data_IF_209437860061
#
_entry.id   IF_209437860061
#
_cell.length_a   1.000
_cell.length_b   1.000
_cell.length_c   1.000
_cell.angle_alpha   90.00
_cell.angle_beta   90.00
_cell.angle_gamma   90.00
#
_symmetry.space_group_name_H-M   'P 1'
#
loop_
_entity.id
_entity.type
_entity.pdbx_description
1 polymer ?
#
# COMPACT_ATOMS: atom_id res chain seq x y z
N UNK A 1 -1.83 -6.35 -9.37
CA UNK A 1 -0.94 -6.88 -10.66
C UNK A 1 -0.77 -5.95 -11.49
N UNK A 2 -1.41 -5.81 -12.64
CA UNK A 2 -0.98 -5.21 -14.24
C UNK A 2 -0.79 -3.43 -14.09
N UNK A 3 -1.34 -3.42 -12.98
CA UNK A 3 -1.39 -2.08 -12.89
C UNK A 3 -0.29 -1.27 -11.66
N UNK A 4 0.09 -1.96 -10.99
CA UNK A 4 1.22 -1.50 -9.96
C UNK A 4 2.66 -1.90 -11.12
N UNK A 5 2.73 -3.11 -11.53
CA UNK A 5 3.88 -3.60 -12.84
C UNK A 5 3.99 -2.54 -13.72
N UNK A 6 2.86 -1.68 -14.29
CA UNK A 6 3.13 -0.96 -15.79
C UNK A 6 3.30 0.36 -14.93
N UNK A 7 3.09 1.12 -13.77
CA UNK A 7 3.33 2.04 -13.08
C UNK A 7 4.85 2.15 -11.80
N UNK A 8 5.97 1.35 -12.11
CA UNK A 8 6.96 0.82 -11.10
C UNK A 8 7.40 2.63 -10.32
N UNK A 9 7.13 2.91 -9.24
CA UNK A 9 7.29 4.01 -8.68
C UNK A 9 8.43 3.40 -7.68
N UNK A 10 9.69 4.57 -7.54
CA UNK A 10 11.17 3.95 -7.03
C UNK A 10 10.66 4.60 -5.61
N UNK A 11 11.69 3.57 -4.55
CA UNK A 11 11.66 3.99 -3.51
C UNK A 11 11.39 5.31 -3.04
N UNK A 12 10.40 5.71 -2.11
CA UNK A 12 10.00 7.41 -1.63
C UNK A 12 9.26 7.63 -2.25
N UNK A 13 8.78 7.84 -3.10
CA UNK A 13 7.89 8.34 -4.61
C UNK A 13 7.08 7.17 -4.75
N UNK A 14 6.70 6.38 -4.18
CA UNK A 14 5.36 5.46 -4.23
C UNK A 14 3.71 6.16 -4.12
N UNK A 15 3.53 7.52 -4.15
CA UNK A 15 2.33 8.36 -4.22
C UNK A 15 1.45 7.85 -4.71
N UNK A 16 1.38 7.42 -6.46
CA UNK A 16 0.06 6.82 -6.96
C UNK A 16 -0.10 5.45 -6.45
N UNK A 17 1.12 4.53 -6.13
CA UNK A 17 0.61 3.05 -6.14
C UNK A 17 0.17 3.38 -4.72
N UNK A 18 0.59 4.03 -3.72
CA UNK A 18 -0.50 4.46 -1.86
C UNK A 18 -1.73 4.24 -2.36
N UNK A 19 -1.58 5.94 -3.13
CA UNK A 19 -3.16 6.29 -3.47
C UNK A 19 -3.82 5.08 -3.77
N UNK A 20 -3.85 4.04 -5.02
CA UNK A 20 -4.33 3.06 -5.69
C UNK A 20 -4.72 1.72 -4.54
N UNK A 21 -3.66 1.95 -3.70
CA UNK A 21 -3.88 -0.03 -2.72
C UNK A 21 -4.79 1.30 -1.84
N UNK A 22 -4.97 2.61 -1.12
CA UNK A 22 -5.68 3.23 -0.01
C UNK A 22 -7.12 3.09 -1.04
N UNK A 23 -7.46 3.03 -2.49
CA UNK A 23 -8.35 3.62 -2.71
C UNK A 23 -9.01 1.78 -2.91
N UNK A 24 -8.36 0.91 -2.87
CA UNK A 24 -9.08 -0.31 -3.50
C UNK A 24 -9.16 -1.21 -2.35
N UNK A 25 -8.55 -0.36 -1.00
CA UNK A 25 -8.49 -1.24 0.51
C UNK A 25 -10.02 -0.25 1.02
N UNK A 26 -10.48 1.19 0.52
CA UNK A 26 -11.66 1.59 0.66
C UNK A 26 -12.53 1.16 0.22
N UNK A 27 -12.50 0.77 -1.22
CA UNK A 27 -13.78 0.04 -1.84
C UNK A 27 -13.94 -1.39 -1.25
N UNK A 28 -13.16 -2.01 -0.49
CA UNK A 28 -13.42 -2.95 0.46
C UNK A 28 -14.06 -2.87 1.76
N UNK A 29 -14.31 -1.34 2.17
CA UNK A 29 -14.95 -1.17 3.33
C UNK A 29 -14.27 -1.15 4.29
N UNK A 30 -12.97 -0.91 4.10
CA UNK A 30 -11.79 -0.46 4.80
C UNK A 30 -11.06 0.70 5.53
N UNK A 31 -11.05 0.77 6.57
CA UNK A 31 -10.20 2.04 6.22
C UNK A 31 -8.88 2.78 7.03
N UNK A 32 -8.15 2.80 5.40
CA UNK A 32 -6.57 2.39 5.13
C UNK A 32 -6.20 4.18 5.66
N UNK A 33 -5.62 4.03 6.71
CA UNK A 33 -4.28 5.23 6.84
C UNK A 33 -3.09 5.45 6.13
N UNK A 34 -3.11 6.58 5.27
CA UNK A 34 -1.87 6.89 4.37
C UNK A 34 -0.62 7.36 5.35
N UNK A 35 0.72 7.09 5.55
CA UNK A 35 1.53 7.20 6.09
C UNK A 35 2.15 8.58 6.52
N UNK A 36 2.50 9.46 7.26
CA UNK A 36 3.26 11.03 7.17
C UNK A 36 4.32 10.72 6.30
N UNK A 37 4.47 11.42 4.54
CA UNK A 37 4.96 11.43 3.84
C UNK A 37 5.00 10.93 2.83
N UNK A 38 3.21 10.46 2.35
CA UNK A 38 2.59 9.86 1.09
C UNK A 38 3.13 8.69 0.84
N UNK A 39 3.66 7.55 1.02
CA UNK A 39 4.14 6.69 0.69
C UNK A 39 4.14 5.92 1.73
N UNK A 40 3.05 4.92 1.43
CA UNK A 40 3.20 3.51 2.30
C UNK A 40 1.77 4.04 3.05
N UNK A 41 1.00 3.10 3.34
CA UNK A 41 -0.29 2.98 4.54
C UNK A 41 -0.61 2.07 5.39
N UNK A 42 -1.19 2.10 6.34
CA UNK A 42 -1.71 1.30 7.55
C UNK A 42 -3.46 0.64 7.23
N UNK A 43 -4.02 -0.72 7.60
CA UNK A 43 -4.98 -0.51 7.46
C UNK A 43 -5.28 -1.82 8.91
N UNK A 44 -6.00 -1.30 9.81
CA UNK A 44 -6.45 -1.90 10.72
C UNK A 44 -7.86 -2.23 10.55
N UNK A 45 -8.17 -3.59 11.04
CA UNK A 45 -9.07 -4.42 11.05
C UNK A 45 -9.70 -4.84 12.18
N UNK A 46 -10.85 -5.29 12.46
CA UNK A 46 -11.24 -6.48 13.29
C UNK A 46 -11.30 -6.02 14.96
N UNK A 47 -11.27 -6.65 15.85
CA UNK A 47 -12.12 -5.57 17.44
C UNK A 47 -10.58 -5.37 18.16
N UNK A 48 -10.91 -3.75 19.06
CA UNK A 48 -9.87 -3.65 19.37
C UNK A 48 -9.00 -4.13 20.56
N UNK A 49 -10.03 -4.95 21.03
CA UNK A 49 -9.61 -5.44 22.32
C UNK A 49 -8.93 -7.33 22.57
N UNK A 50 -8.04 -7.34 20.87
CA UNK A 50 -7.62 -9.15 20.91
C UNK A 50 -6.51 -9.11 20.16
N UNK A 51 -6.12 -10.25 19.82
CA UNK A 51 -4.85 -10.09 19.76
C UNK A 51 -4.84 -9.83 18.31
N UNK A 52 -3.64 -9.36 17.91
CA UNK A 52 -3.92 -8.48 16.86
C UNK A 52 -2.46 -9.78 15.59
N UNK A 53 -2.57 -9.44 14.75
CA UNK A 53 -1.53 -9.79 13.88
C UNK A 53 -1.27 -9.32 12.30
N UNK A 54 -0.15 -8.47 12.29
CA UNK A 54 0.08 -7.49 11.49
C UNK A 54 0.84 -8.60 10.17
N UNK A 55 0.39 -7.84 9.08
CA UNK A 55 0.75 -7.91 7.59
C UNK A 55 1.78 -6.98 7.39
N UNK A 56 2.88 -7.15 6.27
CA UNK A 56 3.37 -6.15 5.55
C UNK A 56 4.12 -6.71 4.42
N UNK A 57 3.68 -5.72 3.37
CA UNK A 57 4.01 -6.21 2.16
C UNK A 57 4.70 -4.86 1.54
N UNK A 58 5.65 -4.94 0.79
CA UNK A 58 6.65 -3.98 -0.04
C UNK A 58 6.06 -3.90 -1.19
N UNK A 59 6.11 -1.95 -1.69
CA UNK A 59 5.19 -1.72 -2.56
C UNK A 59 6.51 -1.07 -3.67
N UNK A 60 7.72 -1.07 -3.31
CA UNK A 60 8.63 -0.09 -3.94
C UNK A 60 9.38 -1.06 -5.34
N UNK A 61 9.45 -0.31 -6.73
CA UNK A 61 9.73 -1.42 -7.64
C UNK A 61 11.60 -0.66 -7.42
N UNK A 62 12.51 -1.82 -7.67
CA UNK A 62 14.21 -1.79 -7.81
C UNK A 62 13.77 -0.86 -9.26
N UNK A 63 15.41 -0.18 -9.25
CA UNK A 63 15.89 0.06 -10.62
C UNK A 63 16.52 -0.64 -11.48
N UNK A 64 15.79 -1.06 -11.78
CA UNK A 64 16.06 -1.81 -13.11
C UNK A 64 14.94 -2.44 -14.47
N UNK A 65 15.19 -2.80 -15.69
CA UNK A 65 14.04 -2.73 -16.70
C UNK A 65 13.69 -4.07 -16.33
N UNK A 66 12.87 -4.01 -16.09
CA UNK A 66 11.50 -5.84 -15.53
C UNK A 66 11.79 -6.00 -17.92
N UNK A 67 12.55 -7.13 -17.22
CA UNK A 67 12.46 -8.24 -18.96
C UNK A 67 11.16 -8.72 -19.14
#
# INVERSE_FOLDING_TARGET
>A
RRHIHRHPELGRQEFATTQFVASQLADAGLNPKVLPGGTGLTCDFGPDDGPRVALRADMDALPMAER
#
